data_IF_404942579982
#
_entry.id   IF_404942579982
#
_cell.length_a   1.000
_cell.length_b   1.000
_cell.length_c   1.000
_cell.angle_alpha   90.00
_cell.angle_beta   90.00
_cell.angle_gamma   90.00
#
_symmetry.space_group_name_H-M   'P 1'
#
loop_
_entity.id
_entity.type
_entity.pdbx_description
1 polymer ?
#
# COMPACT_ATOMS: atom_id res chain seq x y z
N UNK A 1 12.34 -30.14 -22.20
CA UNK A 1 11.54 -29.34 -22.42
C UNK A 1 10.25 -30.77 -22.39
N UNK A 2 9.21 -29.86 -21.39
CA UNK A 2 8.02 -30.02 -21.45
C UNK A 2 7.53 -29.67 -20.16
N UNK A 3 7.52 -28.36 -20.04
CA UNK A 3 6.66 -27.50 -18.55
C UNK A 3 4.95 -27.36 -18.86
N UNK A 4 4.83 -28.04 -18.91
CA UNK A 4 3.01 -27.00 -18.94
C UNK A 4 2.09 -28.79 -17.64
N UNK A 5 1.36 -27.75 -16.73
CA UNK A 5 0.35 -28.30 -16.14
C UNK A 5 0.79 -27.94 -14.26
N UNK A 6 0.78 -27.01 -14.22
CA UNK A 6 -0.24 -26.80 -12.99
C UNK A 6 -1.35 -25.29 -13.21
N UNK A 7 -2.45 -26.07 -13.57
CA UNK A 7 -4.27 -25.24 -13.50
C UNK A 7 -4.40 -25.69 -12.01
N UNK A 8 -4.77 -25.16 -11.09
CA UNK A 8 -5.35 -25.56 -10.11
C UNK A 8 -6.69 -24.55 -10.04
N UNK A 9 -7.08 -25.49 -10.91
CA UNK A 9 -8.99 -25.05 -10.80
C UNK A 9 -9.42 -25.44 -9.34
N UNK A 10 -9.88 -24.05 -8.57
CA UNK A 10 -10.60 -23.88 -7.72
C UNK A 10 -11.93 -23.40 -8.23
N UNK A 11 -13.06 -24.43 -7.91
CA UNK A 11 -14.42 -24.20 -8.20
C UNK A 11 -14.85 -23.70 -7.11
N UNK A 12 -15.49 -22.98 -7.11
CA UNK A 12 -16.41 -22.46 -5.56
C UNK A 12 -17.57 -23.62 -5.27
N UNK A 13 -17.30 -23.15 -3.80
CA UNK A 13 -18.03 -23.77 -2.86
C UNK A 13 -18.97 -22.64 -2.38
N UNK A 14 -19.96 -22.41 -2.25
CA UNK A 14 -20.87 -21.27 -1.60
C UNK A 14 -20.96 -22.07 0.16
N UNK A 15 -19.96 -22.15 1.04
CA UNK A 15 -20.14 -21.84 2.35
C UNK A 15 -20.97 -20.43 2.95
N UNK A 16 -22.04 -21.09 3.15
CA UNK A 16 -22.90 -19.79 4.14
C UNK A 16 -22.07 -18.99 5.28
N UNK A 17 -22.15 -17.75 5.00
CA UNK A 17 -21.47 -16.58 5.46
C UNK A 17 -22.55 -16.32 7.35
N UNK A 18 -22.09 -17.24 8.03
CA UNK A 18 -22.59 -17.60 9.24
C UNK A 18 -20.97 -17.61 10.00
N UNK A 19 -21.20 -16.67 10.57
CA UNK A 19 -19.95 -16.06 11.49
C UNK A 19 -18.60 -15.88 11.34
N UNK A 20 -18.72 -14.76 10.36
CA UNK A 20 -16.95 -13.70 9.86
C UNK A 20 -16.83 -13.07 11.05
N UNK A 21 -15.97 -13.62 12.05
CA UNK A 21 -15.26 -12.26 12.86
C UNK A 21 -14.61 -11.83 11.85
N UNK A 22 -14.34 -11.12 11.62
CA UNK A 22 -13.32 -10.35 10.81
C UNK A 22 -12.43 -9.81 11.77
N UNK A 23 -11.56 -10.61 12.56
CA UNK A 23 -10.38 -9.80 13.55
C UNK A 23 -9.34 -9.67 12.58
N UNK A 24 -8.97 -7.67 12.63
CA UNK A 24 -8.27 -7.29 11.95
C UNK A 24 -6.61 -8.76 12.00
N UNK A 25 -6.43 -8.82 10.69
CA UNK A 25 -5.19 -10.01 10.71
C UNK A 25 -4.01 -8.78 11.24
N UNK A 26 -2.91 -9.60 12.33
CA UNK A 26 -1.41 -8.87 12.35
C UNK A 26 -0.82 -8.70 11.38
N UNK A 27 0.23 -7.88 11.41
CA UNK A 27 0.92 -7.50 10.63
C UNK A 27 2.32 -8.26 10.77
N UNK A 28 2.23 -9.35 9.00
CA UNK A 28 3.21 -10.26 9.65
C UNK A 28 4.63 -10.12 8.22
N UNK A 29 5.86 -10.22 9.12
CA UNK A 29 7.17 -10.42 7.90
C UNK A 29 6.48 -11.39 7.09
N UNK A 30 7.10 -11.50 5.89
CA UNK A 30 7.15 -12.90 4.96
C UNK A 30 7.38 -14.34 5.19
N UNK A 31 8.69 -14.17 6.35
CA UNK A 31 8.92 -15.23 7.17
C UNK A 31 9.05 -15.44 8.32
N UNK A 32 8.79 -16.34 9.24
CA UNK A 32 9.24 -16.17 10.60
C UNK A 32 10.33 -15.83 11.45
N UNK A 33 11.69 -16.02 10.24
CA UNK A 33 13.12 -16.31 10.57
C UNK A 33 13.41 -13.97 10.35
N UNK A 34 12.39 -13.58 9.76
CA UNK A 34 12.59 -11.89 9.79
C UNK A 34 11.95 -11.33 10.94
N UNK A 35 12.59 -9.80 11.06
CA UNK A 35 12.32 -9.20 12.08
C UNK A 35 11.56 -7.83 11.83
N UNK A 36 10.27 -7.69 12.60
CA UNK A 36 9.74 -6.26 11.91
C UNK A 36 10.51 -5.31 12.17
N UNK A 37 10.54 -4.44 10.52
CA UNK A 37 11.48 -3.03 10.62
C UNK A 37 10.99 -1.75 11.13
N UNK A 38 11.54 -1.64 12.48
CA UNK A 38 11.26 -0.62 13.16
C UNK A 38 12.16 0.69 12.42
N UNK A 39 11.68 1.92 13.25
CA UNK A 39 12.24 3.39 12.38
C UNK A 39 13.96 2.85 13.13
N UNK A 40 13.85 3.03 14.24
CA UNK A 40 15.34 2.81 15.04
C UNK A 40 16.29 1.98 14.10
N UNK A 41 15.91 0.90 13.73
CA UNK A 41 16.50 -0.50 13.38
C UNK A 41 16.52 0.30 11.94
N UNK A 42 15.34 1.01 11.14
CA UNK A 42 15.70 1.61 9.51
C UNK A 42 16.45 2.67 9.36
N UNK A 43 17.08 3.40 10.70
CA UNK A 43 18.26 4.83 10.82
C UNK A 43 19.34 3.91 10.71
N UNK A 44 19.78 2.49 11.87
CA UNK A 44 20.79 1.99 12.19
C UNK A 44 21.27 1.42 10.28
N UNK A 45 20.35 0.42 9.87
CA UNK A 45 20.47 -0.09 8.85
C UNK A 45 21.15 1.03 7.60
N UNK A 46 20.36 2.31 7.70
CA UNK A 46 20.51 3.39 6.84
C UNK A 46 22.55 3.76 7.00
N UNK A 47 22.71 4.11 8.12
CA UNK A 47 24.08 4.34 8.72
C UNK A 47 24.93 3.10 7.97
N UNK A 48 24.91 2.09 8.61
CA UNK A 48 25.69 0.84 8.11
C UNK A 48 25.65 0.90 6.45
N UNK A 49 24.90 1.40 5.24
CA UNK A 49 24.76 1.66 4.08
C UNK A 49 25.03 2.80 3.88
N UNK A 50 25.80 3.31 4.37
CA UNK A 50 26.00 5.18 4.23
C UNK A 50 24.95 6.30 3.78
N UNK A 51 24.06 5.92 4.45
CA UNK A 51 23.00 6.41 4.00
C UNK A 51 22.58 7.56 5.24
N UNK A 52 22.84 9.22 5.19
CA UNK A 52 22.55 9.66 6.27
C UNK A 52 21.05 9.48 7.03
N UNK A 53 20.92 9.66 8.06
CA UNK A 53 19.71 9.06 8.68
C UNK A 53 18.53 10.09 8.36
N UNK A 54 18.92 11.59 8.76
CA UNK A 54 18.01 12.58 6.98
C UNK A 54 17.27 12.04 6.40
N UNK A 55 17.63 10.90 5.78
CA UNK A 55 17.23 10.16 4.05
C UNK A 55 17.33 8.93 4.26
N UNK A 56 17.03 8.44 5.13
CA UNK A 56 16.40 7.03 5.38
C UNK A 56 15.22 7.07 4.90
N UNK A 57 13.97 8.12 5.82
CA UNK A 57 12.66 7.59 4.89
C UNK A 57 12.42 7.58 3.59
N UNK A 58 13.56 8.77 2.72
CA UNK A 58 12.84 8.61 1.51
C UNK A 58 13.93 6.77 0.82
N UNK A 59 14.78 7.26 1.37
CA UNK A 59 15.54 5.41 0.80
C UNK A 59 14.57 4.71 1.24
N UNK A 60 14.00 4.16 2.00
CA UNK A 60 13.32 3.33 2.33
C UNK A 60 11.81 3.58 1.56
N UNK A 61 11.62 4.98 1.01
CA UNK A 61 10.03 4.63 0.02
C UNK A 61 11.00 4.40 -1.34
N UNK A 62 12.08 4.65 -2.04
CA UNK A 62 12.66 3.82 -3.07
C UNK A 62 12.74 2.31 -2.86
N UNK A 63 13.12 1.72 -1.53
CA UNK A 63 12.96 0.50 -1.28
C UNK A 63 11.77 0.17 -1.76
N UNK A 64 11.21 0.44 -1.22
CA UNK A 64 9.56 -0.20 -0.95
C UNK A 64 8.41 0.03 -2.31
N UNK A 65 9.03 0.84 -2.77
CA UNK A 65 8.33 1.16 -4.44
C UNK A 65 8.66 -0.06 -5.19
N UNK A 66 9.95 -0.02 -5.24
CA UNK A 66 10.91 -1.26 -6.21
C UNK A 66 10.79 -2.73 -5.88
N UNK A 67 10.20 -2.57 -4.81
CA UNK A 67 9.82 -4.08 -4.08
C UNK A 67 9.39 -4.75 -3.89
N UNK A 68 7.81 -3.76 -3.67
CA UNK A 68 6.14 -4.47 -3.49
C UNK A 68 5.75 -5.13 -4.21
N UNK A 69 5.97 -5.22 -5.92
CA UNK A 69 5.30 -5.75 -7.27
C UNK A 69 6.98 -6.72 -7.16
N UNK A 70 6.79 -7.96 -7.53
CA UNK A 70 7.92 -8.92 -7.73
C UNK A 70 8.73 -8.61 -9.40
N UNK A 71 9.11 -8.07 -9.83
CA UNK A 71 9.70 -7.51 -11.47
C UNK A 71 9.11 -6.12 -12.04
N UNK A 72 8.15 -5.85 -11.02
CA UNK A 72 7.21 -4.45 -12.02
C UNK A 72 7.66 -3.46 -10.73
N UNK A 73 8.65 -2.49 -10.85
CA UNK A 73 8.58 -1.70 -9.98
C UNK A 73 7.63 -0.53 -9.91
N UNK A 74 6.87 -0.01 -9.05
CA UNK A 74 5.64 1.32 -8.48
C UNK A 74 7.13 2.23 -9.18
N UNK A 75 6.95 3.44 -10.22
CA UNK A 75 7.18 4.78 -10.33
C UNK A 75 6.52 5.60 -8.77
N UNK A 76 7.32 6.61 -8.72
CA UNK A 76 7.29 7.75 -7.98
C UNK A 76 6.83 8.28 -8.75
N UNK A 77 5.39 8.76 -7.87
CA UNK A 77 4.43 9.74 -8.50
C UNK A 77 4.63 11.01 -7.98
N UNK A 78 4.69 12.28 -9.16
CA UNK A 78 4.52 13.47 -8.93
C UNK A 78 3.03 14.37 -9.81
N UNK A 79 2.41 13.60 -9.41
CA UNK A 79 0.98 14.17 -9.88
C UNK A 79 0.22 14.46 -8.73
N UNK A 80 -0.50 15.48 -9.01
CA UNK A 80 -1.28 16.35 -7.67
C UNK A 80 -2.59 15.58 -8.19
N UNK A 81 -3.63 14.99 -7.02
CA UNK A 81 -4.68 14.76 -6.85
C UNK A 81 -5.70 15.44 -6.08
N UNK A 82 -6.69 15.83 -6.92
CA UNK A 82 -7.74 17.09 -5.87
C UNK A 82 -8.49 16.10 -4.75
N UNK A 83 -8.93 17.24 -3.45
CA UNK A 83 -9.15 16.86 -2.46
C UNK A 83 -9.97 17.82 -1.87
N UNK A 84 -10.94 18.20 -2.25
CA UNK A 84 -12.33 18.83 -1.96
C UNK A 84 -11.96 18.98 -0.01
N UNK A 85 -12.34 17.35 0.26
CA UNK A 85 -12.17 17.51 1.65
C UNK A 85 -11.24 17.84 2.69
N UNK A 86 -9.85 17.66 1.68
CA UNK A 86 -8.74 18.29 2.57
C UNK A 86 -8.66 19.76 2.06
N UNK A 87 -8.98 20.03 0.84
CA UNK A 87 -8.78 21.85 0.90
C UNK A 87 -10.29 22.52 1.97
N UNK A 88 -10.99 22.02 2.37
CA UNK A 88 -12.29 22.37 2.88
C UNK A 88 -11.87 22.30 4.56
N UNK A 89 -10.73 21.22 5.12
CA UNK A 89 -10.60 21.17 6.20
C UNK A 89 -8.87 21.79 6.64
N UNK A 90 -8.93 22.42 5.72
CA UNK A 90 -7.30 23.41 5.77
C UNK A 90 -7.67 24.83 5.57
N UNK A 91 -8.99 24.90 5.39
CA UNK A 91 -9.34 26.25 4.85
C UNK A 91 -8.59 27.11 3.58
N UNK A 92 -8.35 26.01 2.25
CA UNK A 92 -7.84 26.55 1.26
C UNK A 92 -6.35 26.43 1.13
N UNK A 93 -5.71 26.27 2.37
CA UNK A 93 -4.26 26.04 2.37
C UNK A 93 -3.76 25.11 1.57
N UNK A 94 -4.50 23.75 1.35
CA UNK A 94 -3.85 22.10 1.36
C UNK A 94 -5.55 21.76 -0.11
N UNK A 95 -5.13 21.63 -1.06
CA UNK A 95 -5.94 21.71 -1.91
C UNK A 95 -5.88 19.56 -2.40
N UNK A 96 -4.78 19.65 -2.34
CA UNK A 96 -4.35 18.54 -3.05
C UNK A 96 -3.43 17.55 -2.22
N UNK A 97 -3.71 15.98 -2.76
CA UNK A 97 -2.75 15.47 -2.25
C UNK A 97 -1.76 14.64 -3.47
N UNK A 98 -0.48 14.51 -2.52
CA UNK A 98 0.58 13.68 -4.00
C UNK A 98 0.82 12.25 -3.30
N UNK A 99 0.18 10.83 -3.75
CA UNK A 99 0.72 9.30 -3.14
C UNK A 99 1.92 9.34 -3.63
N UNK A 100 2.73 8.19 -3.10
CA UNK A 100 4.51 7.90 -3.44
C UNK A 100 4.20 7.33 -4.64
N UNK A 101 3.06 6.29 -5.17
CA UNK A 101 3.15 5.64 -6.31
C UNK A 101 1.69 5.40 -6.61
N UNK A 102 1.38 5.40 -8.00
CA UNK A 102 -0.10 5.45 -8.42
C UNK A 102 -0.03 4.61 -9.62
N UNK A 103 -0.99 3.31 -9.19
CA UNK A 103 -0.73 2.33 -10.50
C UNK A 103 -2.70 2.51 -11.02
N UNK A 104 -3.21 1.59 -11.98
CA UNK A 104 -4.35 1.23 -12.09
C UNK A 104 -4.76 0.38 -11.96
N UNK A 105 -6.06 0.54 -11.29
CA UNK A 105 -6.75 -0.70 -10.75
C UNK A 105 -7.45 -1.67 -12.00
N UNK A 106 -6.82 -2.89 -12.25
CA UNK A 106 -6.90 -4.06 -12.98
C UNK A 106 -7.86 -5.07 -12.71
N UNK A 107 -9.13 -5.07 -13.50
CA UNK A 107 -9.94 -6.39 -13.16
C UNK A 107 -10.43 -7.11 -13.72
N UNK A 108 -10.18 -8.28 -13.60
CA UNK A 108 -10.21 -9.72 -14.88
C UNK A 108 -11.72 -9.55 -15.04
N UNK A 109 -11.92 -9.44 -15.83
CA UNK A 109 -13.38 -9.99 -16.64
C UNK A 109 -13.21 -11.24 -17.21
N UNK A 110 -13.34 -12.33 -15.61
CA UNK A 110 -13.47 -13.98 -16.15
C UNK A 110 -15.00 -14.20 -16.59
N UNK A 111 -14.72 -15.54 -17.74
CA UNK A 111 -13.32 -16.24 -18.21
C UNK A 111 -13.05 -15.80 -19.10
N UNK A 112 -13.39 -14.97 -20.74
CA UNK A 112 -13.12 -14.69 -21.68
C UNK A 112 -13.22 -12.97 -22.03
N UNK A 113 -13.27 -12.56 -20.99
CA UNK A 113 -13.24 -10.34 -21.44
C UNK A 113 -11.69 -9.69 -21.14
N UNK A 114 -11.20 -9.25 -21.95
CA UNK A 114 -10.43 -8.21 -21.89
C UNK A 114 -10.34 -7.58 -20.27
N UNK A 115 -9.38 -7.39 -19.62
CA UNK A 115 -9.49 -6.96 -18.43
C UNK A 115 -9.86 -5.41 -18.14
N UNK A 116 -9.97 -4.96 -17.46
CA UNK A 116 -11.15 -3.91 -17.38
C UNK A 116 -9.84 -2.79 -16.57
N UNK A 117 -9.25 -1.82 -16.98
CA UNK A 117 -8.56 -0.88 -16.33
C UNK A 117 -8.99 0.46 -15.47
N UNK A 118 -8.90 0.97 -15.33
CA UNK A 118 -8.96 2.00 -14.25
C UNK A 118 -7.51 2.85 -14.02
N UNK A 119 -7.30 3.96 -14.67
CA UNK A 119 -6.02 4.59 -14.25
C UNK A 119 -6.35 5.35 -12.84
N UNK A 120 -5.10 5.52 -12.22
CA UNK A 120 -5.02 6.19 -10.86
C UNK A 120 -6.17 6.03 -9.80
N UNK A 121 -6.34 4.71 -9.79
CA UNK A 121 -7.14 4.36 -8.98
C UNK A 121 -6.58 3.25 -7.91
N UNK A 122 -5.40 3.41 -7.81
CA UNK A 122 -4.93 2.42 -6.52
C UNK A 122 -3.64 3.12 -6.32
N UNK A 123 -3.11 3.82 -4.82
CA UNK A 123 -2.02 4.59 -4.35
C UNK A 123 -1.65 3.81 -3.94
N UNK A 124 -0.36 4.33 -3.53
CA UNK A 124 0.67 3.59 -2.75
C UNK A 124 1.02 4.84 -2.16
N UNK A 125 1.75 4.33 -0.72
CA UNK A 125 1.79 5.50 0.14
C UNK A 125 2.71 4.93 1.55
N UNK A 126 4.01 5.27 1.89
CA UNK A 126 5.32 4.84 2.07
C UNK A 126 5.09 5.89 3.37
N UNK A 127 5.36 5.22 4.96
CA UNK A 127 5.42 6.08 6.30
C UNK A 127 6.59 5.50 6.87
N UNK A 128 7.85 6.12 7.03
CA UNK A 128 8.98 5.76 7.98
C UNK A 128 8.72 6.74 9.09
N UNK A 129 7.87 5.96 10.17
CA UNK A 129 7.45 6.44 11.50
C UNK A 129 8.21 6.23 12.55
N UNK A 130 8.52 6.19 13.91
CA UNK A 130 8.66 5.86 15.26
C UNK A 130 7.30 6.06 16.11
N UNK A 131 6.26 4.89 15.53
CA UNK A 131 5.23 4.85 16.52
C UNK A 131 3.87 5.53 15.74
N UNK A 132 2.70 5.45 16.07
CA UNK A 132 1.64 6.17 15.63
C UNK A 132 0.46 5.41 15.67
N UNK A 133 -0.24 6.27 14.97
CA UNK A 133 -1.52 5.86 14.01
C UNK A 133 -1.59 6.53 13.02
N UNK A 134 -2.19 5.96 11.87
CA UNK A 134 -2.33 6.68 10.88
C UNK A 134 -3.67 7.53 10.72
N UNK A 135 -4.25 8.46 11.24
CA UNK A 135 -5.78 8.97 11.27
C UNK A 135 -5.99 9.62 10.48
N UNK A 136 -6.95 10.20 10.09
CA UNK A 136 -7.84 11.17 8.26
C UNK A 136 -7.28 12.29 8.86
N UNK A 137 -6.71 12.82 9.84
CA UNK A 137 -6.08 14.09 10.44
C UNK A 137 -4.24 13.95 10.09
N UNK A 138 -3.92 12.57 9.71
CA UNK A 138 -2.30 12.85 9.81
C UNK A 138 -1.92 13.75 8.58
N UNK A 139 -0.71 14.21 8.84
CA UNK A 139 0.08 15.31 7.81
C UNK A 139 -0.99 16.65 7.14
N UNK A 140 -1.55 17.23 8.17
CA UNK A 140 -2.38 18.44 7.58
C UNK A 140 -3.69 17.48 6.68
N UNK A 141 -4.05 16.49 7.08
CA UNK A 141 -5.64 15.66 6.53
C UNK A 141 -4.89 15.04 5.05
N UNK A 142 -3.76 14.46 5.07
CA UNK A 142 -3.26 13.92 3.92
C UNK A 142 -4.15 12.39 3.29
N UNK A 143 -3.78 12.07 4.49
CA UNK A 143 -4.82 10.50 4.38
C UNK A 143 -6.19 11.06 4.22
N UNK A 144 -6.55 11.69 4.75
CA UNK A 144 -8.35 11.85 4.43
C UNK A 144 -8.42 12.30 2.51
N UNK A 145 -7.21 13.26 2.37
CA UNK A 145 -7.46 13.63 0.95
C UNK A 145 -7.06 12.45 -0.26
N UNK A 146 -6.46 11.44 0.41
CA UNK A 146 -6.19 10.30 -0.84
C UNK A 146 -7.59 9.77 -0.47
N UNK A 147 -8.38 9.27 0.33
CA UNK A 147 -9.62 8.76 0.78
C UNK A 147 -10.52 9.70 -0.20
N UNK A 148 -10.44 10.83 -0.37
CA UNK A 148 -11.66 11.48 -0.70
C UNK A 148 -11.22 11.68 -2.39
N UNK A 149 -9.92 11.87 -3.13
CA UNK A 149 -9.62 11.55 -4.13
C UNK A 149 -10.32 10.31 -5.16
N UNK A 150 -9.82 9.10 -4.26
CA UNK A 150 -9.86 7.73 -4.65
C UNK A 150 -11.42 7.68 -4.82
N UNK A 151 -12.07 8.19 -3.53
CA UNK A 151 -14.04 8.13 -4.19
C UNK A 151 -14.06 8.74 -5.01
N UNK A 152 -13.26 9.55 -5.86
CA UNK A 152 -13.58 10.25 -7.14
C UNK A 152 -13.46 9.78 -8.22
N UNK A 153 -12.33 8.98 -8.01
CA UNK A 153 -11.47 8.35 -9.57
C UNK A 153 -12.82 6.90 -10.37
N UNK A 154 -12.37 7.05 -11.87
CA UNK A 154 -13.09 6.57 -12.80
C UNK A 154 -13.53 5.41 -12.38
N UNK A 155 -12.36 4.31 -10.97
CA UNK A 155 -12.75 2.96 -10.74
C UNK A 155 -14.05 3.19 -10.24
N UNK A 156 -14.18 4.69 -8.72
CA UNK A 156 -15.17 4.48 -8.05
C UNK A 156 -16.62 5.23 -9.07
N UNK A 157 -16.32 5.67 -9.84
CA UNK A 157 -17.51 5.91 -10.84
C UNK A 157 -18.47 4.89 -11.78
N UNK A 158 -16.75 3.84 -11.62
CA UNK A 158 -17.50 2.50 -12.50
C UNK A 158 -18.15 1.70 -11.41
N UNK A 159 -18.52 1.64 -9.88
CA UNK A 159 -18.84 1.16 -8.69
C UNK A 159 -18.10 -0.04 -8.61
N UNK A 160 -16.66 -0.07 -8.72
CA UNK A 160 -15.22 -0.50 -8.17
C UNK A 160 -14.88 0.26 -7.50
N UNK A 161 -13.90 -0.74 -6.52
CA UNK A 161 -13.26 -0.14 -5.38
C UNK A 161 -11.98 0.31 -5.45
N UNK A 162 -11.32 1.34 -5.58
CA UNK A 162 -10.70 1.67 -5.75
C UNK A 162 -9.87 1.38 -3.92
N UNK A 163 -8.28 1.93 -4.33
CA UNK A 163 -7.50 1.27 -3.09
C UNK A 163 -6.26 2.11 -2.74
N UNK A 164 -5.81 2.11 -1.02
CA UNK A 164 -4.52 2.73 -0.59
C UNK A 164 -4.48 1.92 -0.26
N UNK A 165 -2.94 1.58 -0.19
CA UNK A 165 -1.90 0.96 0.33
C UNK A 165 -0.66 1.60 0.81
N UNK A 166 -0.88 1.31 2.23
CA UNK A 166 0.32 2.40 3.23
C UNK A 166 1.57 1.00 3.24
N UNK A 167 2.49 1.40 3.43
CA UNK A 167 3.95 0.69 3.04
C UNK A 167 4.56 1.34 4.61
N UNK A 168 4.55 0.68 5.44
CA UNK A 168 4.99 1.65 7.16
C UNK A 168 6.36 0.80 7.36
N UNK A 169 6.92 1.39 8.48
CA UNK A 169 7.87 0.55 9.11
C UNK A 169 6.49 -0.23 10.39
N UNK A 170 7.16 -0.86 11.14
CA UNK A 170 6.43 -2.06 12.25
C UNK A 170 5.63 -1.43 13.23
N UNK A 171 6.74 0.12 13.66
CA UNK A 171 6.07 1.00 14.53
C UNK A 171 4.61 1.45 14.52
N UNK A 172 4.10 1.52 13.09
CA UNK A 172 3.06 1.90 12.89
C UNK A 172 1.83 0.56 13.10
N UNK A 173 1.80 0.52 14.54
CA UNK A 173 1.25 -0.75 14.62
C UNK A 173 0.02 -1.01 14.12
N UNK A 174 -1.29 0.05 13.77
CA UNK A 174 -2.06 -0.42 12.89
C UNK A 174 -2.57 1.18 12.38
N UNK A 175 -3.23 1.02 10.99
CA UNK A 175 -3.87 1.66 10.47
C UNK A 175 -5.37 1.94 11.26
N UNK A 176 -5.64 3.75 11.42
CA UNK A 176 -6.79 3.52 12.74
C UNK A 176 -7.66 3.46 12.24
N UNK A 177 -8.77 3.01 13.34
CA UNK A 177 -10.17 2.89 13.01
C UNK A 177 -11.22 4.05 12.36
N UNK A 178 -10.72 5.45 12.70
CA UNK A 178 -10.96 6.28 11.93
C UNK A 178 -10.83 6.15 10.75
N UNK A 179 -9.79 5.42 10.15
CA UNK A 179 -9.14 5.97 8.49
C UNK A 179 -10.03 4.39 7.76
N UNK A 180 -9.72 3.73 8.27
CA UNK A 180 -11.00 2.21 8.22
C UNK A 180 -12.37 2.74 7.76
N UNK A 181 -13.05 3.48 8.74
CA UNK A 181 -14.19 3.65 9.10
C UNK A 181 -14.38 4.69 7.56
N UNK A 182 -13.45 5.39 7.97
CA UNK A 182 -13.78 6.83 6.74
C UNK A 182 -13.81 6.07 5.16
N UNK A 183 -12.87 5.23 5.21
CA UNK A 183 -12.46 4.71 4.02
C UNK A 183 -13.45 3.68 3.66
N UNK A 184 -14.14 3.21 4.22
CA UNK A 184 -15.22 2.53 4.49
C UNK A 184 -16.53 3.19 3.64
N UNK A 185 -16.51 4.09 4.33
CA UNK A 185 -17.71 4.88 4.25
C UNK A 185 -17.55 5.80 2.56
N UNK A 186 -16.64 5.71 2.18
CA UNK A 186 -15.33 5.89 1.00
C UNK A 186 -15.46 4.85 -0.11
N UNK A 187 -15.50 3.96 0.18
CA UNK A 187 -15.87 2.76 -1.03
C UNK A 187 -14.30 2.60 -1.12
N UNK A 188 -13.65 2.73 -0.46
CA UNK A 188 -11.64 2.97 -0.95
C UNK A 188 -11.45 1.33 0.23
N UNK A 189 -10.47 0.58 -0.29
CA UNK A 189 -9.84 -0.78 0.06
C UNK A 189 -8.75 -0.12 0.47
N UNK A 190 -8.25 -0.72 2.02
CA UNK A 190 -7.09 -0.02 3.28
C UNK A 190 -6.54 -1.52 2.92
N UNK A 191 -5.07 -1.46 2.54
CA UNK A 191 -4.19 -1.93 3.17
C UNK A 191 -3.32 -1.15 3.22
N UNK A 192 -2.20 -2.54 4.09
CA UNK A 192 -1.24 -2.27 4.84
C UNK A 192 -0.41 -3.43 4.76
N UNK A 193 0.95 -2.88 4.38
CA UNK A 193 2.23 -3.93 4.71
C UNK A 193 3.55 -3.08 5.54
N UNK A 194 3.94 -3.86 6.49
CA UNK A 194 5.38 -3.16 6.88
C UNK A 194 6.49 -3.95 6.19
N UNK A 195 8.07 -3.33 6.26
CA UNK A 195 9.27 -3.32 6.47
C UNK A 195 9.63 -4.44 7.20
N UNK A 196 10.50 -5.46 7.17
CA UNK A 196 11.46 -6.23 7.83
C UNK A 196 12.38 -7.01 7.23
N UNK A 197 13.53 -6.81 8.28
CA UNK A 197 14.69 -7.42 8.02
C UNK A 197 14.96 -8.77 7.77
N UNK A 198 15.84 -8.91 6.80
CA UNK A 198 15.96 -10.20 6.37
C UNK A 198 17.51 -10.36 7.28
N UNK A 199 17.87 -11.37 7.88
CA UNK A 199 18.99 -11.52 8.66
C UNK A 199 19.44 -12.60 7.52
N UNK A 200 21.23 -11.87 7.78
CA UNK A 200 22.58 -12.08 7.03
C UNK A 200 22.42 -12.15 5.81
N UNK A 201 21.80 -11.45 4.91
CA UNK A 201 21.39 -11.20 3.31
C UNK A 201 22.40 -9.60 3.21
N UNK A 202 22.71 -9.45 2.25
CA UNK A 202 22.94 -8.14 1.32
C UNK A 202 21.75 -7.29 1.31
N UNK A 203 20.81 -8.74 0.74
CA UNK A 203 19.15 -7.60 0.69
C UNK A 203 18.47 -7.92 1.71
N UNK A 204 19.19 -6.93 2.53
CA UNK A 204 18.53 -7.32 4.28
C UNK A 204 17.09 -6.65 4.58
N UNK A 205 16.14 -6.10 3.42
CA UNK A 205 14.91 -5.73 3.65
C UNK A 205 14.14 -6.55 3.22
N UNK A 206 13.01 -6.99 3.20
CA UNK A 206 11.01 -7.28 2.69
C UNK A 206 10.70 -6.69 3.03
N UNK A 207 9.36 -6.26 2.16
CA UNK A 207 8.06 -6.07 2.54
C UNK A 207 7.18 -7.36 2.94
N UNK A 208 6.42 -7.05 4.26
CA UNK A 208 5.23 -8.34 4.60
C UNK A 208 4.53 -8.32 3.31
N UNK A 209 3.69 -9.22 3.47
CA UNK A 209 2.14 -9.81 2.95
C UNK A 209 1.45 -8.37 3.23
N UNK A 210 1.01 -7.38 2.35
CA UNK A 210 -0.55 -6.41 2.26
C UNK A 210 -1.58 -7.41 2.98
N UNK A 211 -2.04 -6.68 4.12
CA UNK A 211 -3.51 -7.56 4.49
C UNK A 211 -4.01 -5.97 4.81
N UNK A 212 -5.92 -6.06 4.02
CA UNK A 212 -7.29 -5.37 4.12
C UNK A 212 -7.06 -5.69 5.44
N UNK A 213 -7.35 -4.18 5.88
CA UNK A 213 -7.87 -3.42 6.77
C UNK A 213 -9.35 -3.12 7.40
N UNK A 214 -10.43 -3.13 5.80
CA UNK A 214 -11.58 -2.52 5.91
C UNK A 214 -12.30 -3.87 5.03
N UNK A 215 -12.47 -5.10 5.49
CA UNK A 215 -12.52 -6.21 4.61
C UNK A 215 -14.34 -5.76 4.02
N UNK A 216 -14.80 -5.29 4.64
CA UNK A 216 -16.53 -4.78 4.70
C UNK A 216 -16.54 -4.22 3.02
N UNK A 217 -15.66 -3.51 2.64
CA UNK A 217 -15.99 -2.83 1.49
C UNK A 217 -16.07 -3.80 0.32
N UNK A 218 -15.51 -4.68 0.43
CA UNK A 218 -15.76 -6.12 -0.42
C UNK A 218 -17.16 -6.96 -0.37
N UNK A 219 -17.83 -6.76 0.52
CA UNK A 219 -18.84 -8.26 0.66
C UNK A 219 -19.52 -7.62 0.02
N UNK A 220 -20.37 -6.78 -0.42
CA UNK A 220 -21.37 -6.71 -0.81
C UNK A 220 -21.15 -6.26 -2.20
N UNK A 221 -19.86 -5.92 -2.74
CA UNK A 221 -19.44 -6.05 -4.35
C UNK A 221 -19.07 -7.94 -5.01
N UNK A 222 -19.17 -8.38 -3.75
CA UNK A 222 -18.47 -10.14 -4.28
C UNK A 222 -17.35 -9.81 -4.88
N UNK A 223 -16.79 -8.91 -5.10
CA UNK A 223 -15.04 -8.61 -5.71
C UNK A 223 -14.07 -8.88 -4.84
N UNK A 224 -13.50 -10.14 -4.22
CA UNK A 224 -12.28 -10.10 -3.62
C UNK A 224 -11.22 -10.01 -4.50
N UNK A 225 -10.67 -8.73 -3.65
CA UNK A 225 -9.54 -8.63 -4.29
C UNK A 225 -8.40 -9.34 -4.22
N UNK A 226 -7.16 -9.54 -5.59
CA UNK A 226 -6.00 -9.76 -5.71
C UNK A 226 -5.14 -10.01 -4.28
N UNK A 227 -4.63 -11.00 -3.42
CA UNK A 227 -3.74 -11.08 -2.04
C UNK A 227 -2.44 -10.28 -3.06
N UNK A 228 -2.26 -8.97 -2.06
CA UNK A 228 -0.99 -8.45 -2.40
C UNK A 228 -0.03 -9.12 -1.60
N UNK A 229 0.89 -10.26 -1.82
CA UNK A 229 2.14 -11.04 -1.39
C UNK A 229 2.96 -9.88 -1.25
N UNK A 230 4.23 -10.69 -0.28
CA UNK A 230 5.22 -10.08 -0.15
C UNK A 230 6.00 -9.52 -1.13
N UNK A 231 6.97 -8.39 -0.81
CA UNK A 231 7.75 -8.03 -1.51
C UNK A 231 8.64 -8.54 -2.41
N UNK A 232 9.60 -7.97 -3.07
CA UNK A 232 11.10 -8.93 -3.03
C UNK A 232 11.82 -8.44 -1.84
N UNK A 233 12.96 -9.49 -1.80
CA UNK A 233 14.21 -8.88 -0.78
C UNK A 233 14.95 -7.94 -1.49
N UNK A 234 15.64 -6.63 -0.94
CA UNK A 234 16.15 -5.92 -1.19
C UNK A 234 17.12 -4.76 -0.07
N UNK A 235 17.25 -3.95 -0.54
CA UNK A 235 18.29 -2.84 0.38
C UNK A 235 17.70 -1.54 0.36
N UNK A 236 18.26 -0.50 1.22
CA UNK A 236 18.11 0.79 0.85
C UNK A 236 18.78 1.17 0.07
N UNK A 237 18.14 2.40 -0.90
CA UNK A 237 18.84 3.28 -1.92
C UNK A 237 18.34 4.43 -2.16
N UNK A 238 19.27 5.51 -2.21
CA UNK A 238 18.97 6.69 -2.76
C UNK A 238 18.89 6.86 -4.42
N UNK A 239 17.85 6.63 -4.98
CA UNK A 239 17.57 7.55 -6.42
C UNK A 239 18.79 8.28 -6.80
N UNK A 240 19.62 8.30 -7.64
CA UNK A 240 20.48 9.06 -7.92
C UNK A 240 20.31 10.62 -8.10
N UNK A 241 20.34 11.65 -7.52
CA UNK A 241 19.39 13.09 -7.74
C UNK A 241 19.28 12.79 -9.03
N UNK A 242 18.10 13.11 -9.38
CA UNK A 242 18.34 13.88 -10.94
C UNK A 242 18.64 14.93 -10.81
N UNK A 243 20.16 14.98 -11.41
CA UNK A 243 20.58 16.17 -11.51
C UNK A 243 19.64 17.31 -12.03
N UNK A 244 19.28 18.17 -11.47
CA UNK A 244 18.25 19.51 -12.09
C UNK A 244 18.73 19.42 -13.45
N UNK A 245 17.77 19.82 -14.57
CA UNK A 245 18.39 20.11 -15.90
C UNK A 245 18.57 21.49 -15.75
N UNK A 246 20.07 21.80 -15.76
CA UNK A 246 20.84 22.97 -15.81
C UNK A 246 19.99 23.90 -17.03
#
# INVERSE_FOLDING_TARGET
MNYLQKATIFIGIATAINGVNFKAQAQFCAEPSQTALTKARLDEIAVDQGIPVGRAPIAFQNFALATIRPGTPIPENTDKFESPQRRDKTNGKLENVVPDGVLPLVIQNLPLGSPLTYDESVFYEVKALSGGLLPPSYDDYQILGFLDALSRSDAADAGRIPAIIFLTTADVKQISLRTTLEASTKRVGVWHAIGCEVPGSFNNLQLGQASLRNPEVYILNLTLPESIGPGMPGRLFLNPSNSDPD
#
